data_IF_917112064597
#
_entry.id   IF_917112064597
#
_cell.length_a   1.000
_cell.length_b   1.000
_cell.length_c   1.000
_cell.angle_alpha   90.00
_cell.angle_beta   90.00
_cell.angle_gamma   90.00
#
_symmetry.space_group_name_H-M   'P 1'
#
loop_
_entity.id
_entity.type
_entity.pdbx_description
1 polymer ?
#
# COMPACT_ATOMS: atom_id res chain seq x y z
N UNK A 1 -22.50 14.65 -9.33
CA UNK A 1 -22.08 14.77 -7.62
C UNK A 1 -21.81 13.56 -7.16
N UNK A 2 -23.05 12.71 -6.62
CA UNK A 2 -22.43 11.51 -5.97
C UNK A 2 -21.50 10.39 -6.45
N UNK A 3 -21.93 10.50 -7.74
CA UNK A 3 -21.36 9.56 -8.91
C UNK A 3 -19.58 9.78 -8.80
N UNK A 4 -19.18 11.24 -9.40
CA UNK A 4 -17.91 11.93 -9.11
C UNK A 4 -17.49 11.62 -7.86
N UNK A 5 -17.67 11.83 -6.65
CA UNK A 5 -17.45 11.09 -5.30
C UNK A 5 -17.04 9.55 -5.01
N UNK A 6 -18.18 9.30 -5.71
CA UNK A 6 -17.70 7.49 -6.00
C UNK A 6 -16.61 7.30 -6.95
N UNK A 7 -16.21 7.79 -8.21
CA UNK A 7 -15.42 7.54 -8.79
C UNK A 7 -14.04 8.16 -8.04
N UNK A 8 -13.89 9.31 -7.54
CA UNK A 8 -12.67 9.93 -7.02
C UNK A 8 -12.47 9.63 -5.84
N UNK A 9 -13.27 8.97 -4.83
CA UNK A 9 -12.91 8.14 -3.41
C UNK A 9 -13.00 6.72 -3.61
N UNK A 10 -13.41 6.25 -4.29
CA UNK A 10 -13.56 5.02 -4.21
C UNK A 10 -14.89 3.93 -3.32
N UNK A 11 -15.65 4.99 -2.61
CA UNK A 11 -16.02 4.70 -1.36
C UNK A 11 -17.88 4.43 -1.94
N UNK A 12 -18.57 3.77 -0.86
CA UNK A 12 -19.44 2.70 -1.48
C UNK A 12 -21.14 3.70 -1.67
N UNK A 13 -21.78 3.89 -2.61
CA UNK A 13 -23.19 4.89 -3.00
C UNK A 13 -23.96 5.10 -1.48
N UNK A 14 -23.63 4.53 -0.35
CA UNK A 14 -24.34 5.09 0.81
C UNK A 14 -23.40 6.50 1.55
N UNK A 15 -22.64 5.84 1.48
CA UNK A 15 -21.33 6.77 2.12
C UNK A 15 -20.69 8.04 1.25
N UNK A 16 -21.13 8.14 -0.17
CA UNK A 16 -20.52 9.04 -1.06
C UNK A 16 -21.87 9.99 -0.57
N UNK A 17 -23.42 9.48 -0.43
CA UNK A 17 -24.82 9.94 -0.27
C UNK A 17 -24.59 10.91 1.37
N UNK A 18 -24.22 10.16 2.54
CA UNK A 18 -23.93 10.09 3.79
C UNK A 18 -23.17 11.73 3.99
N UNK A 19 -21.85 11.39 3.41
CA UNK A 19 -20.64 12.47 3.38
C UNK A 19 -21.26 13.50 2.35
N UNK A 20 -22.20 13.95 1.38
CA UNK A 20 -22.74 15.03 0.77
C UNK A 20 -23.85 15.76 1.43
N UNK A 21 -24.39 14.69 2.22
CA UNK A 21 -25.72 15.87 3.28
C UNK A 21 -24.86 16.28 4.20
N UNK A 22 -23.82 15.18 5.02
CA UNK A 22 -23.37 16.10 5.98
C UNK A 22 -22.23 17.13 5.32
N UNK A 23 -22.06 17.08 4.44
CA UNK A 23 -21.48 18.58 3.85
C UNK A 23 -22.05 19.28 3.19
N UNK A 24 -23.46 19.17 3.24
CA UNK A 24 -24.59 20.42 2.25
C UNK A 24 -24.23 20.26 1.24
N UNK A 25 -23.81 19.21 0.28
CA UNK A 25 -23.45 19.35 -1.18
C UNK A 25 -21.60 20.02 -1.25
N UNK A 26 -20.92 20.02 -0.71
CA UNK A 26 -19.71 20.31 -0.42
C UNK A 26 -18.99 19.52 -0.82
N UNK A 27 -18.57 19.48 -1.99
CA UNK A 27 -17.51 17.92 -2.96
C UNK A 27 -16.21 17.98 -2.50
N UNK A 28 -15.81 18.96 -1.54
CA UNK A 28 -14.09 19.01 -1.00
C UNK A 28 -14.48 18.40 0.55
N UNK A 29 -15.59 19.23 1.28
CA UNK A 29 -15.49 18.63 2.51
C UNK A 29 -16.20 17.23 2.61
N UNK A 30 -16.93 16.91 1.56
CA UNK A 30 -17.54 15.63 1.64
C UNK A 30 -16.38 14.84 1.11
N UNK A 31 -15.41 14.82 0.33
CA UNK A 31 -13.88 13.60 0.18
C UNK A 31 -13.52 13.94 1.35
N UNK A 32 -12.90 15.02 2.12
CA UNK A 32 -12.59 14.93 3.46
C UNK A 32 -12.92 13.98 4.77
N UNK A 33 -14.83 13.93 4.90
CA UNK A 33 -15.56 12.95 5.18
C UNK A 33 -15.00 12.10 5.07
N UNK A 34 -15.41 11.31 3.73
CA UNK A 34 -15.27 10.76 3.32
C UNK A 34 -13.62 9.25 3.50
N UNK A 35 -12.45 10.35 3.70
CA UNK A 35 -10.73 10.05 4.29
C UNK A 35 -11.05 9.41 5.26
N UNK A 36 -11.61 10.53 6.11
CA UNK A 36 -11.66 10.05 7.53
C UNK A 36 -12.82 9.01 8.10
N UNK A 37 -13.62 8.66 7.57
CA UNK A 37 -14.50 7.70 7.69
C UNK A 37 -14.01 6.13 7.25
N UNK A 38 -13.39 6.22 6.14
CA UNK A 38 -12.29 5.51 5.86
C UNK A 38 -11.29 4.84 6.91
N UNK A 39 -10.06 5.94 7.24
CA UNK A 39 -9.54 5.44 8.12
C UNK A 39 -9.53 4.51 9.54
N UNK A 40 -10.92 5.24 9.57
CA UNK A 40 -11.88 4.92 10.57
C UNK A 40 -12.23 2.96 10.73
N UNK A 41 -12.38 2.71 9.51
CA UNK A 41 -12.57 1.45 8.81
C UNK A 41 -11.98 0.50 8.69
N UNK A 42 -10.86 1.20 7.85
CA UNK A 42 -9.23 0.42 8.06
C UNK A 42 -9.31 -0.30 9.41
N UNK A 43 -8.84 0.88 9.63
CA UNK A 43 -8.69 0.37 12.04
C UNK A 43 -9.59 -0.74 12.69
N UNK A 44 -10.71 -0.74 12.48
CA UNK A 44 -11.66 -1.71 12.29
C UNK A 44 -11.84 -2.97 11.58
N UNK A 45 -10.83 -3.05 10.80
CA UNK A 45 -11.21 -4.36 9.59
C UNK A 45 -9.80 -4.50 10.32
N UNK A 46 -8.43 -3.86 10.06
CA UNK A 46 -7.16 -4.57 10.34
C UNK A 46 -6.92 -5.55 11.27
N UNK A 47 -7.69 -5.43 12.46
CA UNK A 47 -7.33 -6.37 13.31
C UNK A 47 -8.29 -7.94 13.17
N UNK A 48 -8.87 -7.93 12.01
CA UNK A 48 -9.71 -9.32 11.95
C UNK A 48 -8.61 -10.43 10.98
N UNK A 49 -8.96 -11.70 11.31
CA UNK A 49 -8.31 -12.54 10.92
C UNK A 49 -8.52 -12.72 9.69
N UNK A 50 -7.85 -12.94 8.98
CA UNK A 50 -7.28 -13.14 7.28
C UNK A 50 -6.75 -14.69 7.13
N UNK A 51 -7.63 -15.40 7.33
CA UNK A 51 -7.19 -16.99 7.51
C UNK A 51 -7.25 -17.62 4.95
N UNK A 52 -8.03 -16.65 4.42
CA UNK A 52 -8.32 -17.27 3.22
C UNK A 52 -7.66 -16.40 2.52
N UNK A 53 -7.72 -16.45 1.01
CA UNK A 53 -7.00 -15.70 0.06
C UNK A 53 -6.26 -16.41 -0.99
N UNK A 54 -5.61 -15.88 -2.16
CA UNK A 54 -4.69 -15.96 -2.97
C UNK A 54 -2.84 -16.32 -2.97
N UNK A 55 -2.61 -17.18 -3.23
CA UNK A 55 -1.46 -17.19 -3.73
C UNK A 55 -1.42 -17.10 -5.50
N UNK A 56 -0.47 -16.49 -5.89
CA UNK A 56 -0.77 -15.74 -7.45
C UNK A 56 0.51 -15.77 -8.08
N UNK A 57 1.16 -15.62 -8.93
CA UNK A 57 2.24 -16.18 -9.41
C UNK A 57 2.78 -15.42 -10.57
N UNK A 58 3.77 -14.88 -11.53
CA UNK A 58 4.47 -13.60 -12.50
C UNK A 58 5.72 -14.19 -12.82
N UNK A 59 5.87 -14.46 -14.16
CA UNK A 59 6.82 -14.87 -15.09
C UNK A 59 6.80 -13.41 -15.95
N UNK A 60 7.38 -12.86 -15.56
CA UNK A 60 8.10 -11.61 -16.66
C UNK A 60 8.40 -12.05 -18.08
N UNK A 61 8.06 -11.50 -18.65
CA UNK A 61 8.52 -11.86 -20.46
C UNK A 61 10.26 -12.05 -20.63
N UNK A 62 10.20 -13.24 -21.24
CA UNK A 62 11.58 -14.14 -21.24
C UNK A 62 12.03 -14.67 -20.19
N UNK A 63 11.39 -14.92 -18.79
CA UNK A 63 11.62 -16.29 -17.96
C UNK A 63 12.96 -15.32 -17.17
N UNK A 64 13.46 -14.22 -17.14
CA UNK A 64 14.34 -13.67 -16.37
C UNK A 64 13.49 -13.36 -14.97
N UNK A 65 12.76 -13.13 -14.70
CA UNK A 65 11.62 -12.25 -13.11
C UNK A 65 10.81 -13.18 -13.17
N UNK A 66 11.05 -14.03 -12.33
CA UNK A 66 9.70 -14.39 -11.50
C UNK A 66 8.93 -14.08 -9.80
N UNK A 67 7.66 -14.25 -9.72
CA UNK A 67 7.47 -13.33 -8.51
C UNK A 67 6.35 -14.75 -7.90
N UNK A 68 6.21 -14.98 -6.18
CA UNK A 68 5.14 -15.45 -5.84
C UNK A 68 4.65 -14.64 -4.84
N UNK A 69 3.51 -14.11 -4.80
CA UNK A 69 2.51 -13.19 -3.46
C UNK A 69 1.90 -14.30 -2.73
N UNK A 70 1.53 -14.09 -1.58
CA UNK A 70 0.34 -14.74 -0.99
C UNK A 70 -0.34 -13.37 -0.02
N UNK A 71 -1.92 -13.30 -0.62
CA UNK A 71 -2.51 -12.11 -0.19
C UNK A 71 -3.79 -12.82 0.55
N UNK A 72 -3.65 -12.58 1.29
CA UNK A 72 -4.67 -12.73 2.68
C UNK A 72 -6.11 -11.71 2.62
N UNK A 73 -7.28 -12.52 2.53
CA UNK A 73 -8.23 -12.10 3.00
C UNK A 73 -9.47 -12.21 3.90
N UNK A 74 -10.62 -12.13 4.58
CA UNK A 74 -11.37 -12.65 5.18
C UNK A 74 -11.68 -14.30 4.93
N UNK A 75 -12.89 -13.88 3.78
CA UNK A 75 -13.77 -14.99 3.24
C UNK A 75 -13.19 -15.55 2.00
N UNK A 76 -13.68 -16.95 1.59
CA UNK A 76 -12.96 -17.68 0.22
C UNK A 76 -13.53 -16.93 -0.81
N UNK A 77 -14.80 -16.14 -0.44
CA UNK A 77 -16.03 -15.67 -1.79
C UNK A 77 -14.97 -14.19 -1.91
N UNK A 78 -14.43 -13.70 -1.48
CA UNK A 78 -13.17 -12.73 -2.09
C UNK A 78 -12.58 -12.96 -2.49
N UNK A 79 -11.86 -14.64 -1.97
CA UNK A 79 -10.58 -14.89 -2.93
C UNK A 79 -10.71 -15.00 -4.05
N UNK A 80 -12.37 -15.47 -4.55
CA UNK A 80 -12.54 -15.88 -6.07
C UNK A 80 -12.81 -14.76 -6.91
N UNK A 81 -13.31 -13.57 -6.39
CA UNK A 81 -13.44 -12.66 -7.01
C UNK A 81 -12.86 -12.03 -7.95
N UNK A 82 -12.89 -11.80 -9.19
CA UNK A 82 -11.80 -11.46 -10.61
C UNK A 82 -11.57 -9.91 -10.06
N UNK A 83 -11.87 -9.13 -9.63
CA UNK A 83 -11.33 -8.17 -9.21
C UNK A 83 -10.09 -7.72 -8.22
N UNK A 84 -10.21 -9.16 -7.26
CA UNK A 84 -9.57 -8.98 -5.91
C UNK A 84 -8.31 -10.17 -6.55
N UNK A 85 -8.57 -11.11 -7.69
CA UNK A 85 -7.60 -11.25 -8.58
C UNK A 85 -6.86 -10.73 -9.17
N UNK A 86 -7.33 -9.60 -9.86
CA UNK A 86 -6.82 -8.78 -10.69
C UNK A 86 -5.98 -7.91 -9.66
N UNK A 87 -6.52 -7.79 -8.89
CA UNK A 87 -5.41 -6.85 -7.98
C UNK A 87 -3.81 -7.59 -7.70
N UNK A 88 -4.20 -8.96 -7.26
CA UNK A 88 -3.18 -9.57 -6.41
C UNK A 88 -2.13 -10.02 -7.77
N UNK A 89 -2.90 -9.97 -8.98
CA UNK A 89 -1.89 -10.23 -9.92
C UNK A 89 -1.43 -8.64 -10.23
N UNK A 90 -1.66 -7.38 -10.10
CA UNK A 90 -1.09 -6.31 -9.93
C UNK A 90 0.08 -6.03 -9.22
N UNK A 91 -0.19 -6.81 -8.10
CA UNK A 91 1.06 -6.95 -6.96
C UNK A 91 1.77 -7.38 -7.56
N UNK A 92 2.14 -8.53 -7.86
CA UNK A 92 2.87 -9.40 -8.51
C UNK A 92 3.87 -8.66 -9.47
N UNK A 93 3.19 -7.79 -10.93
CA UNK A 93 3.95 -6.91 -11.62
C UNK A 93 4.79 -6.03 -10.89
N UNK A 94 3.94 -5.16 -9.50
CA UNK A 94 4.33 -4.37 -8.85
C UNK A 94 5.76 -4.86 -8.52
N UNK A 95 6.05 -5.99 -7.68
CA UNK A 95 7.03 -6.72 -6.81
C UNK A 95 8.15 -7.38 -8.66
N UNK A 96 7.89 -7.59 -9.22
CA UNK A 96 8.65 -7.92 -10.55
C UNK A 96 9.43 -6.72 -10.83
N UNK A 97 8.83 -5.49 -11.03
CA UNK A 97 9.18 -4.17 -11.54
C UNK A 97 10.10 -3.53 -10.37
N UNK A 98 9.14 -3.54 -9.06
CA UNK A 98 10.01 -2.41 -8.10
C UNK A 98 11.15 -3.10 -6.77
N UNK A 99 11.11 -4.26 -6.93
CA UNK A 99 12.10 -5.48 -6.12
C UNK A 99 11.81 -4.53 -4.42
N UNK A 100 11.14 -4.75 -4.16
CA UNK A 100 11.09 -4.61 -2.42
C UNK A 100 11.86 -5.71 -1.82
N UNK A 101 12.48 -5.48 -0.77
CA UNK A 101 12.93 -6.60 -0.30
C UNK A 101 11.94 -6.87 1.25
N UNK A 102 11.06 -6.20 1.69
CA UNK A 102 10.42 -6.40 2.70
C UNK A 102 8.72 -5.85 2.42
N UNK A 103 7.75 -6.43 2.92
CA UNK A 103 6.52 -5.80 3.09
C UNK A 103 6.20 -4.57 3.72
N UNK A 104 6.78 -4.59 4.57
CA UNK A 104 6.29 -3.36 5.47
C UNK A 104 7.40 -3.12 6.41
N UNK A 105 7.48 -1.64 7.10
CA UNK A 105 8.47 -1.20 8.03
C UNK A 105 9.09 -1.89 9.12
N UNK A 106 8.16 -2.97 9.73
CA UNK A 106 8.67 -3.84 10.56
C UNK A 106 8.90 -5.10 10.49
N UNK A 107 9.16 -4.72 9.37
CA UNK A 107 9.85 -6.24 8.66
C UNK A 107 11.54 -5.85 8.73
N UNK A 108 11.66 -4.38 8.39
CA UNK A 108 12.90 -3.92 8.13
C UNK A 108 14.03 -4.06 9.04
N UNK A 109 15.35 -5.05 9.25
CA UNK A 109 15.96 -5.34 10.47
C UNK A 109 16.34 -4.14 10.87
N UNK A 110 16.27 -4.23 12.17
CA UNK A 110 17.40 -2.88 12.95
C UNK A 110 18.70 -2.36 12.54
N UNK A 111 19.73 -3.42 12.28
CA UNK A 111 20.85 -3.31 11.65
C UNK A 111 20.72 -2.58 10.79
N UNK A 112 19.90 -2.76 9.76
CA UNK A 112 19.84 -1.99 8.10
C UNK A 112 19.40 -0.75 8.17
N UNK A 113 18.72 -0.63 9.45
CA UNK A 113 17.89 0.87 9.69
C UNK A 113 19.16 1.49 10.31
N UNK A 114 19.93 1.28 11.06
CA UNK A 114 20.78 2.07 11.95
C UNK A 114 21.95 2.27 10.78
N UNK A 115 22.45 1.07 9.98
CA UNK A 115 23.37 1.75 8.61
C UNK A 115 22.86 2.89 8.13
N UNK A 116 21.93 3.07 7.60
CA UNK A 116 20.73 3.83 6.59
C UNK A 116 21.32 5.15 7.44
N UNK A 117 21.03 5.41 8.99
CA UNK A 117 20.78 6.23 9.91
C UNK A 117 22.17 6.45 9.73
N UNK A 118 23.16 6.22 9.52
CA UNK A 118 24.57 6.64 9.76
C UNK A 118 24.93 7.20 8.55
N UNK A 119 24.56 6.59 7.53
CA UNK A 119 25.06 7.26 5.96
C UNK A 119 24.20 8.37 6.26
N UNK A 120 23.03 8.58 6.62
CA UNK A 120 22.03 9.98 6.17
C UNK A 120 22.98 10.65 7.34
N UNK A 121 23.20 10.74 8.01
CA UNK A 121 23.50 11.63 9.48
C UNK A 121 25.52 11.91 8.63
N UNK A 122 26.06 10.66 7.95
CA UNK A 122 27.47 11.33 7.71
C UNK A 122 27.33 12.11 6.32
N UNK A 123 26.18 12.68 5.72
CA UNK A 123 25.70 13.29 5.00
C UNK A 123 25.47 15.26 4.96
N UNK A 124 25.49 15.53 5.99
CA UNK A 124 24.56 16.22 6.95
C UNK A 124 25.55 16.93 7.74
N UNK A 125 26.92 16.53 8.02
CA UNK A 125 27.58 17.26 8.90
C UNK A 125 27.91 18.75 8.66
N UNK A 126 27.82 19.28 9.93
CA UNK A 126 28.38 21.07 10.30
C UNK A 126 26.53 21.43 9.84
N UNK A 127 25.87 20.92 9.85
CA UNK A 127 24.11 21.69 10.77
C UNK A 127 23.89 21.09 11.56
N UNK A 128 22.77 22.58 11.47
CA UNK A 128 22.14 22.30 12.67
C UNK A 128 21.54 21.00 13.67
N UNK A 129 21.50 20.76 14.55
CA UNK A 129 20.54 19.49 15.14
C UNK A 129 19.28 18.90 14.44
N UNK A 130 18.66 20.21 14.50
CA UNK A 130 17.17 20.08 13.73
C UNK A 130 16.62 19.73 12.47
N UNK A 131 17.76 20.72 11.91
CA UNK A 131 18.15 20.42 10.58
C UNK A 131 18.74 18.91 9.87
N UNK A 132 19.62 18.34 10.96
CA UNK A 132 19.95 17.01 10.37
C UNK A 132 19.05 16.03 11.04
N UNK A 133 18.13 16.40 11.40
CA UNK A 133 17.28 15.41 12.43
C UNK A 133 16.21 15.77 10.97
N UNK A 134 15.19 16.44 10.54
CA UNK A 134 14.77 16.37 9.21
C UNK A 134 15.39 15.71 8.01
N UNK A 135 16.53 15.85 7.95
CA UNK A 135 17.24 15.73 6.47
C UNK A 135 17.39 13.31 7.06
N UNK A 136 17.55 13.54 7.66
CA UNK A 136 18.24 11.72 8.48
C UNK A 136 16.69 11.34 8.07
N UNK A 137 15.49 11.95 8.46
CA UNK A 137 14.22 11.32 8.77
C UNK A 137 13.57 11.26 6.88
N UNK A 138 13.71 12.00 6.34
CA UNK A 138 13.41 12.56 5.33
C UNK A 138 14.28 11.03 4.36
N UNK A 139 15.34 10.37 4.53
CA UNK A 139 16.24 10.11 3.89
C UNK A 139 15.74 8.26 4.10
N UNK A 140 15.56 7.96 5.75
CA UNK A 140 14.87 6.87 6.19
C UNK A 140 13.29 7.10 5.50
N UNK A 141 12.38 8.08 5.60
CA UNK A 141 11.27 7.67 4.21
C UNK A 141 11.86 7.45 2.86
N UNK A 142 12.35 7.77 2.12
CA UNK A 142 13.08 7.48 1.03
C UNK A 142 13.57 6.02 1.33
N UNK A 143 14.34 5.38 1.77
CA UNK A 143 14.76 4.21 1.79
C UNK A 143 13.79 3.32 2.24
N UNK A 144 12.59 3.79 3.02
CA UNK A 144 11.31 2.90 3.09
C UNK A 144 10.99 2.80 1.75
N UNK A 145 10.36 3.83 0.99
CA UNK A 145 9.74 3.92 0.15
C UNK A 145 10.57 3.15 -1.09
N UNK A 146 11.71 2.80 -1.09
CA UNK A 146 12.32 1.88 -2.26
C UNK A 146 12.60 0.67 -1.81
N UNK A 147 12.51 -0.22 -0.48
CA UNK A 147 12.56 -1.39 -0.17
C UNK A 147 11.36 -2.17 0.49
N UNK A 148 10.32 -0.90 1.02
CA UNK A 148 9.06 -1.89 1.53
C UNK A 148 7.98 -1.48 0.67
N UNK A 149 7.64 -2.88 0.19
CA UNK A 149 6.49 -2.69 -0.98
C UNK A 149 5.18 -2.12 -0.37
N UNK A 150 4.90 -2.22 0.75
CA UNK A 150 3.70 -0.98 0.86
C UNK A 150 4.06 0.52 0.92
N UNK A 151 5.07 1.18 1.17
CA UNK A 151 5.51 2.50 1.20
C UNK A 151 5.98 2.34 -0.17
N UNK A 152 5.86 1.54 -1.63
CA UNK A 152 6.81 2.01 -2.93
C UNK A 152 5.15 2.96 -3.74
N UNK A 153 5.19 3.82 -4.52
CA UNK A 153 4.61 4.25 -5.24
C UNK A 153 4.25 2.51 -6.39
N UNK A 154 2.69 3.05 -7.19
CA UNK A 154 2.44 1.83 -7.45
C UNK A 154 3.27 1.56 -9.00
N UNK A 155 3.04 1.33 -9.65
CA UNK A 155 4.34 1.13 -11.52
C UNK A 155 3.17 1.60 -12.38
N UNK A 156 1.55 1.57 -11.74
CA UNK A 156 0.97 2.00 -12.92
C UNK A 156 -0.06 3.13 -12.13
N UNK A 157 0.25 3.42 -11.44
CA UNK A 157 -0.37 4.99 -10.53
C UNK A 157 0.60 5.32 -9.73
N UNK A 158 1.40 5.99 -10.39
CA UNK A 158 2.81 6.53 -9.64
C UNK A 158 2.24 7.81 -8.70
N UNK A 159 1.18 7.98 -8.61
CA UNK A 159 0.40 9.25 -7.67
C UNK A 159 -0.23 8.26 -6.46
N UNK A 160 -0.28 7.29 -6.24
CA UNK A 160 -0.88 6.22 -4.93
C UNK A 160 0.34 5.07 -4.52
N UNK A 161 0.77 5.55 -3.29
CA UNK A 161 1.52 4.02 -2.59
C UNK A 161 0.80 2.62 -2.72
N UNK A 162 1.39 1.61 -2.62
CA UNK A 162 0.97 0.31 -2.38
C UNK A 162 -0.28 0.39 -1.58
N UNK A 163 0.32 0.86 -0.16
CA UNK A 163 -0.69 0.99 1.27
C UNK A 163 -1.73 1.64 0.59
N UNK A 164 -1.83 2.66 -0.23
CA UNK A 164 -2.99 3.22 -0.84
C UNK A 164 -4.19 2.51 -1.33
N UNK A 165 -3.51 1.48 -2.34
CA UNK A 165 -4.17 0.78 -2.86
C UNK A 165 -4.83 -0.50 -2.39
N UNK A 166 -4.15 -0.99 -1.62
CA UNK A 166 -4.52 -1.68 -0.34
C UNK A 166 -5.92 -1.26 0.50
N UNK A 167 -5.38 -0.15 1.04
CA UNK A 167 -6.75 1.05 1.75
C UNK A 167 -7.92 0.74 0.87
N UNK A 168 -7.82 1.32 -0.37
CA UNK A 168 -8.61 1.20 -1.35
C UNK A 168 -9.64 -0.01 -2.10
N UNK A 169 -8.85 -1.01 -1.59
CA UNK A 169 -9.25 -2.75 -1.73
C UNK A 169 -10.18 -3.03 -0.53
N UNK A 170 -9.84 -2.25 0.61
CA UNK A 170 -10.52 -2.78 1.54
C UNK A 170 -12.11 -2.03 1.89
N UNK A 171 -11.53 -0.92 1.54
CA UNK A 171 -12.95 0.35 1.07
C UNK A 171 -13.94 -0.46 0.19
N UNK A 172 -13.72 -0.79 -0.68
CA UNK A 172 -14.52 -1.34 -1.87
C UNK A 172 -14.95 -2.72 -1.47
N UNK A 173 -14.17 -3.42 -1.41
CA UNK A 173 -14.42 -4.86 -0.59
C UNK A 173 -15.21 -5.23 0.63
N UNK A 174 -14.58 -4.27 1.31
CA UNK A 174 -15.35 -4.53 3.04
C UNK A 174 -14.94 -5.55 4.20
N UNK A 175 -13.54 -6.39 3.81
CA UNK A 175 -13.05 -7.08 4.61
C UNK A 175 -11.59 -6.33 4.52
N UNK A 176 -10.63 -7.13 5.27
CA UNK A 176 -9.54 -7.03 6.10
C UNK A 176 -8.55 -7.71 4.48
N UNK A 177 -7.50 -6.95 4.14
CA UNK A 177 -6.96 -7.41 2.86
C UNK A 177 -5.53 -7.18 3.84
N UNK A 178 -4.69 -8.66 3.54
CA UNK A 178 -3.33 -8.25 4.04
C UNK A 178 -2.25 -8.74 2.97
N UNK A 179 -0.73 -8.29 2.68
CA UNK A 179 -0.13 -8.72 1.54
C UNK A 179 0.62 -9.66 3.02
N UNK A 180 0.60 -11.32 2.99
CA UNK A 180 1.56 -11.46 3.72
C UNK A 180 2.94 -12.03 3.25
N UNK A 181 3.43 -12.15 2.46
CA UNK A 181 4.96 -12.63 1.73
C UNK A 181 4.79 -12.50 0.03
N UNK A 182 5.98 -12.38 -0.01
CA UNK A 182 6.18 -12.52 -1.30
C UNK A 182 7.91 -13.08 -1.60
N UNK A 183 8.08 -13.99 -3.04
CA UNK A 183 9.32 -13.88 -3.33
C UNK A 183 9.54 -13.82 -4.55
N UNK A 184 10.76 -13.04 -4.95
CA UNK A 184 11.43 -12.31 -6.28
C UNK A 184 12.56 -13.16 -6.52
N UNK A 185 12.56 -14.54 -7.80
CA UNK A 185 13.63 -14.30 -8.51
C UNK A 185 14.18 -13.39 -9.38
N UNK A 186 15.40 -13.16 -9.67
CA UNK A 186 16.08 -12.49 -10.93
C UNK A 186 17.03 -13.90 -11.55
N UNK A 187 17.20 -14.07 -12.81
CA UNK A 187 18.00 -14.66 -13.47
C UNK A 187 19.47 -14.07 -12.76
N UNK A 188 20.47 -14.41 -12.29
CA UNK A 188 22.02 -14.17 -12.34
C UNK A 188 21.79 -12.93 -11.43
N UNK A 189 20.78 -12.52 -10.69
CA UNK A 189 21.01 -11.55 -9.58
C UNK A 189 21.97 -12.20 -8.31
#
# INVERSE_FOLDING_TARGET
>A
MVNELRTATGAGLLDCKKALTESNGDVSAAVTILRKKLGSKLDKLSSRATKEGLVESYIHVGGKVGVLVEVNCETDFVARNDAFKAFVKDLCLQIAAANPLYVSRDQVPEADLAKEREIAAASVVGKPPAVVQKIVDGKLENYYSTVCLLDQPFVKQNDKSIKDLVASQIAHIGENIQIRRFTRYQLGA
#
